data_IF_648456820661
#
_entry.id   IF_648456820661
#
_cell.length_a   1.000
_cell.length_b   1.000
_cell.length_c   1.000
_cell.angle_alpha   90.00
_cell.angle_beta   90.00
_cell.angle_gamma   90.00
#
_symmetry.space_group_name_H-M   'P 1'
#
loop_
_entity.id
_entity.type
_entity.pdbx_description
1 polymer ?
#
# COMPACT_ATOMS: atom_id res chain seq x y z
N UNK A 1 18.27 50.01 3.62
CA UNK A 1 18.58 49.84 2.25
C UNK A 1 17.51 48.83 1.81
N UNK A 2 16.36 49.52 0.95
CA UNK A 2 15.41 49.18 0.59
C UNK A 2 15.36 48.08 -0.60
N UNK A 3 15.12 46.75 -0.79
CA UNK A 3 14.79 46.28 -2.27
C UNK A 3 13.73 45.05 -2.50
N UNK A 4 12.68 45.98 -2.70
CA UNK A 4 11.66 45.64 -4.01
C UNK A 4 11.22 44.38 -4.21
N UNK A 5 9.94 43.77 -3.87
CA UNK A 5 9.24 42.91 -4.13
C UNK A 5 8.77 42.97 -5.71
N UNK A 6 9.23 42.31 -6.72
CA UNK A 6 8.07 42.43 -7.77
C UNK A 6 6.96 41.16 -8.13
N UNK A 7 6.20 42.04 -8.26
CA UNK A 7 4.80 41.46 -8.68
C UNK A 7 4.50 41.24 -9.93
N UNK A 8 4.52 39.60 -10.22
CA UNK A 8 3.68 39.39 -11.37
C UNK A 8 2.63 39.45 -11.59
N UNK A 9 2.25 40.06 -13.39
CA UNK A 9 1.76 40.90 -13.76
C UNK A 9 0.20 39.79 -14.53
N UNK A 10 -0.66 39.76 -14.18
CA UNK A 10 -2.05 39.38 -14.73
C UNK A 10 -2.88 39.91 -15.83
N UNK A 11 -2.47 39.17 -16.51
CA UNK A 11 -2.78 39.02 -18.23
C UNK A 11 -4.02 38.81 -18.57
N UNK A 12 -5.06 39.71 -18.39
CA UNK A 12 -6.45 39.33 -18.70
C UNK A 12 -6.28 39.37 -20.58
N UNK A 13 -7.47 38.08 -21.15
CA UNK A 13 -7.60 38.47 -22.35
C UNK A 13 -8.09 39.55 -23.02
N UNK A 14 -7.73 40.39 -23.91
CA UNK A 14 -7.90 41.95 -24.53
C UNK A 14 -9.33 41.02 -25.63
N UNK A 15 -10.85 41.24 -25.38
CA UNK A 15 -11.57 41.32 -26.29
C UNK A 15 -11.52 42.37 -27.40
N UNK A 16 -11.28 41.49 -28.80
CA UNK A 16 -11.23 42.44 -30.14
C UNK A 16 -12.76 42.69 -30.72
N UNK A 17 -13.36 43.88 -30.79
CA UNK A 17 -14.31 44.15 -31.57
C UNK A 17 -14.02 44.41 -32.24
N UNK A 18 -14.87 43.67 -33.21
CA UNK A 18 -14.80 44.19 -34.59
C UNK A 18 -16.46 44.48 -35.54
N UNK A 19 -17.23 45.00 -35.32
CA UNK A 19 -18.06 45.07 -36.19
C UNK A 19 -18.70 44.99 -37.39
N UNK A 20 -19.60 44.63 -37.86
CA UNK A 20 -20.32 44.68 -39.49
C UNK A 20 -20.26 43.14 -39.71
N UNK A 21 -21.44 43.11 -40.10
CA UNK A 21 -22.46 42.63 -41.17
C UNK A 21 -22.58 41.06 -41.59
N UNK A 22 -23.86 41.10 -41.60
CA UNK A 22 -24.57 40.29 -42.57
C UNK A 22 -24.17 38.49 -41.77
N UNK A 23 -25.68 38.50 -41.32
CA UNK A 23 -25.76 36.65 -40.96
C UNK A 23 -26.09 35.97 -42.48
N UNK A 24 -25.16 35.22 -42.07
CA UNK A 24 -25.61 33.84 -42.85
C UNK A 24 -25.38 32.77 -41.51
N UNK A 25 -26.71 32.01 -41.09
CA UNK A 25 -26.97 31.70 -40.20
C UNK A 25 -26.32 29.78 -41.08
N UNK A 26 -25.13 29.44 -40.69
CA UNK A 26 -24.48 28.14 -41.03
C UNK A 26 -25.01 27.45 -39.95
N UNK A 27 -26.07 26.96 -40.15
CA UNK A 27 -26.74 25.73 -39.33
C UNK A 27 -25.45 24.59 -39.72
N UNK A 28 -24.41 24.72 -38.72
CA UNK A 28 -23.58 23.58 -38.37
C UNK A 28 -24.07 21.75 -37.92
N UNK A 29 -24.94 21.67 -38.97
CA UNK A 29 -25.09 20.15 -38.66
C UNK A 29 -23.58 19.38 -37.98
N UNK A 30 -23.94 19.32 -36.39
CA UNK A 30 -22.79 18.36 -36.00
C UNK A 30 -23.32 17.05 -36.89
N UNK A 31 -22.52 16.38 -37.69
CA UNK A 31 -22.28 14.70 -37.62
C UNK A 31 -21.86 14.58 -36.71
N UNK A 32 -22.25 14.27 -36.21
CA UNK A 32 -21.43 12.76 -34.73
C UNK A 32 -21.17 11.51 -35.67
N UNK A 33 -19.85 12.15 -36.52
CA UNK A 33 -19.14 10.41 -37.08
C UNK A 33 -18.75 9.98 -35.72
N UNK A 34 -19.81 8.94 -35.08
CA UNK A 34 -19.19 8.19 -34.45
C UNK A 34 -18.70 6.73 -35.13
N UNK A 35 -17.15 7.73 -35.35
CA UNK A 35 -16.60 6.49 -35.66
C UNK A 35 -16.98 5.26 -34.56
N UNK A 36 -16.53 3.74 -35.31
CA UNK A 36 -17.28 2.49 -34.74
C UNK A 36 -15.55 2.47 -34.19
N UNK A 37 -15.67 2.45 -32.83
CA UNK A 37 -14.86 2.34 -31.52
C UNK A 37 -14.56 0.70 -31.78
N UNK A 38 -13.88 0.38 -32.99
CA UNK A 38 -13.50 -1.09 -33.06
C UNK A 38 -12.75 -1.93 -31.96
N UNK A 39 -13.41 -1.65 -31.18
CA UNK A 39 -13.18 -2.90 -29.87
C UNK A 39 -12.36 -4.31 -30.95
N UNK A 40 -11.36 -4.26 -30.91
CA UNK A 40 -10.21 -5.07 -31.27
C UNK A 40 -10.63 -5.77 -29.73
N UNK A 41 -11.58 -6.83 -29.28
CA UNK A 41 -11.45 -7.52 -29.01
C UNK A 41 -9.91 -8.62 -28.90
N UNK A 42 -8.83 -8.24 -28.71
CA UNK A 42 -8.27 -9.70 -28.07
C UNK A 42 -9.22 -10.47 -27.09
N UNK A 43 -9.65 -11.28 -27.89
CA UNK A 43 -10.16 -12.32 -27.36
C UNK A 43 -9.10 -13.46 -27.24
N UNK A 44 -8.91 -13.79 -26.04
CA UNK A 44 -7.65 -14.33 -25.71
C UNK A 44 -7.91 -15.58 -25.65
N UNK A 45 -8.46 -16.09 -26.75
CA UNK A 45 -8.42 -17.58 -27.12
C UNK A 45 -7.09 -18.09 -26.17
N UNK A 46 -7.34 -18.88 -25.16
CA UNK A 46 -6.30 -20.13 -24.71
C UNK A 46 -6.56 -21.35 -25.72
N UNK A 47 -6.56 -20.87 -26.83
CA UNK A 47 -6.00 -21.89 -27.43
C UNK A 47 -5.19 -22.85 -27.17
N UNK A 48 -5.83 -24.40 -27.20
CA UNK A 48 -4.97 -25.10 -26.66
C UNK A 48 -3.90 -25.53 -27.60
N UNK A 49 -2.69 -25.35 -27.06
CA UNK A 49 -1.46 -25.45 -27.77
C UNK A 49 -1.44 -26.97 -28.32
N UNK A 50 -0.99 -27.06 -29.79
CA UNK A 50 -1.11 -28.84 -30.37
C UNK A 50 -0.05 -29.37 -29.92
N UNK A 51 0.12 -30.42 -30.12
CA UNK A 51 1.26 -31.50 -29.63
C UNK A 51 2.59 -30.96 -29.95
N UNK A 52 2.43 -30.35 -31.24
CA UNK A 52 4.10 -30.02 -32.22
C UNK A 52 4.51 -28.90 -31.38
N UNK A 53 3.71 -28.01 -30.94
CA UNK A 53 3.67 -26.73 -30.02
C UNK A 53 4.32 -26.84 -28.79
N UNK A 54 3.56 -27.93 -28.61
CA UNK A 54 4.18 -28.54 -27.14
C UNK A 54 5.54 -29.17 -26.93
N UNK A 55 5.72 -30.40 -28.16
CA UNK A 55 6.95 -30.75 -28.26
C UNK A 55 8.64 -29.64 -28.47
N UNK A 56 8.05 -28.19 -29.37
CA UNK A 56 8.74 -27.17 -29.52
C UNK A 56 9.16 -26.20 -28.01
N UNK A 57 8.30 -26.18 -27.70
CA UNK A 57 7.66 -24.84 -26.91
C UNK A 57 8.23 -25.53 -25.66
N UNK A 58 7.57 -26.55 -25.19
CA UNK A 58 7.27 -27.25 -23.97
C UNK A 58 6.32 -26.80 -23.35
N UNK A 59 5.58 -26.97 -21.86
CA UNK A 59 4.54 -26.27 -20.72
C UNK A 59 5.24 -25.10 -20.72
N UNK A 60 4.69 -23.97 -20.41
CA UNK A 60 5.38 -22.77 -19.58
C UNK A 60 4.75 -22.84 -17.76
N UNK A 61 5.70 -23.10 -17.01
CA UNK A 61 5.24 -23.24 -15.68
C UNK A 61 4.25 -22.22 -15.34
N UNK A 62 3.34 -22.32 -14.24
CA UNK A 62 2.53 -20.73 -13.93
C UNK A 62 3.35 -20.31 -12.75
N UNK A 63 3.46 -18.88 -13.31
CA UNK A 63 4.09 -17.91 -12.23
C UNK A 63 3.19 -18.12 -10.60
N UNK A 64 3.80 -18.65 -9.89
CA UNK A 64 2.94 -18.63 -8.79
C UNK A 64 2.99 -16.94 -8.05
N UNK A 65 1.96 -16.14 -7.37
CA UNK A 65 1.91 -15.19 -7.07
C UNK A 65 2.04 -14.74 -5.56
N UNK A 66 2.71 -14.34 -5.17
CA UNK A 66 3.70 -13.96 -3.48
C UNK A 66 2.13 -13.55 -2.60
N UNK A 67 2.28 -14.01 -1.70
CA UNK A 67 1.63 -13.22 -0.63
C UNK A 67 1.43 -12.78 -0.26
N UNK A 68 2.69 -11.73 -0.11
CA UNK A 68 3.12 -10.60 0.63
C UNK A 68 3.97 -9.79 -0.57
N UNK A 69 3.41 -9.16 -1.49
CA UNK A 69 3.84 -8.27 -2.82
C UNK A 69 4.55 -6.88 -2.17
N UNK A 70 4.36 -6.50 -1.23
CA UNK A 70 5.05 -5.47 -0.61
C UNK A 70 6.58 -5.54 -0.52
N UNK A 71 7.19 -6.53 0.41
CA UNK A 71 8.14 -7.53 0.77
C UNK A 71 8.86 -7.42 -0.59
N UNK A 72 8.77 -7.62 -1.65
CA UNK A 72 9.48 -7.93 -2.91
C UNK A 72 10.74 -9.26 -2.75
N UNK A 73 10.27 -10.15 -2.70
CA UNK A 73 10.88 -11.54 -1.94
C UNK A 73 11.77 -10.98 -0.12
N UNK A 74 12.39 -10.14 0.12
CA UNK A 74 12.57 -9.98 1.02
C UNK A 74 12.19 -10.80 2.30
N UNK A 75 12.48 -11.06 3.44
CA UNK A 75 12.00 -11.19 4.76
C UNK A 75 11.14 -10.57 5.34
N UNK A 76 11.83 -9.71 5.72
CA UNK A 76 11.50 -8.40 6.37
C UNK A 76 11.54 -6.90 5.73
N UNK A 77 10.98 -5.96 5.97
CA UNK A 77 11.31 -4.21 5.64
C UNK A 77 10.91 -2.97 6.51
N UNK A 78 11.99 -2.05 6.48
CA UNK A 78 12.01 -1.12 7.36
C UNK A 78 10.57 -0.08 6.89
N UNK A 79 9.57 0.60 7.67
CA UNK A 79 8.96 1.68 7.16
C UNK A 79 8.45 2.24 9.01
N UNK A 80 7.64 3.36 7.99
CA UNK A 80 7.26 4.64 8.79
C UNK A 80 5.67 4.18 9.17
N UNK A 81 4.96 4.46 9.91
CA UNK A 81 4.28 4.55 10.94
C UNK A 81 3.61 6.13 10.08
N UNK A 82 2.61 5.70 9.41
CA UNK A 82 1.84 6.95 8.93
C UNK A 82 0.50 7.27 9.66
N UNK A 83 -0.25 6.18 9.89
CA UNK A 83 -1.11 6.40 11.25
C UNK A 83 -1.24 5.17 11.86
N UNK A 84 -1.98 5.12 13.21
CA UNK A 84 -2.19 3.97 14.36
C UNK A 84 -3.44 4.42 14.58
N UNK A 85 -4.22 2.75 14.60
CA UNK A 85 -5.54 2.76 14.72
C UNK A 85 -6.09 1.48 15.42
N UNK A 86 -7.48 1.32 15.44
CA UNK A 86 -8.09 0.25 15.63
C UNK A 86 -9.02 -0.65 14.47
N UNK A 87 -9.14 -1.65 14.46
CA UNK A 87 -10.08 -2.30 13.13
C UNK A 87 -10.91 -3.31 13.97
N UNK A 88 -12.03 -3.05 13.57
CA UNK A 88 -13.01 -4.47 13.90
C UNK A 88 -12.87 -5.77 13.12
N UNK A 89 -12.85 -6.57 13.89
CA UNK A 89 -12.18 -8.29 12.93
C UNK A 89 -13.78 -8.55 11.92
N UNK A 90 -14.02 -9.32 11.02
CA UNK A 90 -14.77 -10.11 10.63
C UNK A 90 -15.87 -10.79 11.27
N UNK A 91 -16.98 -10.32 10.96
CA UNK A 91 -18.15 -12.29 11.63
C UNK A 91 -17.38 -13.67 11.66
N UNK A 92 -17.39 -14.37 12.53
CA UNK A 92 -18.11 -13.97 13.73
C UNK A 92 -17.79 -13.66 15.22
N UNK A 93 -16.12 -12.72 14.51
CA UNK A 93 -15.52 -12.57 16.11
C UNK A 93 -15.80 -10.52 16.36
N UNK A 94 -15.90 -10.44 17.12
CA UNK A 94 -15.87 -9.19 17.87
C UNK A 94 -14.80 -8.54 18.63
N UNK A 95 -14.05 -7.24 18.18
CA UNK A 95 -12.67 -7.19 19.40
C UNK A 95 -12.13 -5.51 18.31
N UNK A 96 -11.48 -5.03 19.14
CA UNK A 96 -10.56 -3.82 18.37
C UNK A 96 -9.40 -3.75 18.81
N UNK A 97 -9.19 -4.43 17.17
CA UNK A 97 -7.79 -4.97 17.17
C UNK A 97 -6.52 -4.10 16.55
N UNK A 98 -5.53 -3.67 16.87
CA UNK A 98 -4.38 -2.69 17.03
C UNK A 98 -4.00 -3.08 15.08
N UNK A 99 -3.87 -1.85 14.69
CA UNK A 99 -3.19 -1.79 13.35
C UNK A 99 -2.27 -0.69 13.41
N UNK A 100 -1.16 -0.80 12.30
CA UNK A 100 -0.94 0.42 11.84
C UNK A 100 -0.53 0.75 10.53
N UNK A 101 -1.17 1.58 9.86
CA UNK A 101 -0.65 1.85 8.42
C UNK A 101 0.64 2.13 8.40
N UNK A 102 1.68 1.51 7.01
CA UNK A 102 3.00 1.72 7.26
C UNK A 102 3.19 2.11 5.46
N UNK A 103 3.82 3.39 5.63
CA UNK A 103 4.89 3.30 4.64
C UNK A 103 6.36 2.35 4.44
N UNK A 104 6.41 2.18 3.66
CA UNK A 104 7.81 1.37 3.62
C UNK A 104 8.89 1.67 2.50
N UNK A 105 10.28 1.70 2.81
CA UNK A 105 11.09 2.23 2.31
C UNK A 105 11.07 2.13 0.28
N UNK A 106 10.32 1.14 -0.27
CA UNK A 106 10.22 1.15 -1.31
C UNK A 106 8.47 2.06 -1.94
N UNK A 107 8.05 2.86 -0.81
CA UNK A 107 7.65 3.72 -1.94
C UNK A 107 5.58 3.53 -0.91
N UNK A 108 5.59 1.86 -1.05
CA UNK A 108 4.13 0.77 -1.01
C UNK A 108 3.34 1.53 0.62
N UNK A 109 2.17 1.90 0.96
CA UNK A 109 1.58 1.94 1.49
C UNK A 109 0.87 0.82 2.33
N UNK A 110 0.94 0.04 3.47
CA UNK A 110 0.41 -1.94 3.87
C UNK A 110 -0.54 -1.18 5.46
N UNK A 111 -1.06 -1.73 5.36
CA UNK A 111 -2.29 -2.01 7.02
C UNK A 111 -1.07 -3.76 7.51
N UNK A 112 -0.33 -3.04 8.77
CA UNK A 112 0.10 -4.18 9.45
C UNK A 112 -0.96 -4.57 10.84
N UNK A 113 -0.97 -5.52 11.10
CA UNK A 113 -0.97 -5.78 12.48
C UNK A 113 0.22 -5.68 13.79
N UNK A 114 -0.26 -5.18 15.02
CA UNK A 114 0.47 -5.21 15.91
C UNK A 114 0.11 -6.14 16.79
N UNK A 115 0.64 -7.37 17.01
CA UNK A 115 0.59 -8.59 17.72
C UNK A 115 1.15 -8.06 19.11
N UNK A 116 -0.05 -8.56 20.26
CA UNK A 116 0.51 -8.17 21.90
C UNK A 116 -0.15 -7.22 22.20
N UNK A 117 -0.13 -7.46 23.74
CA UNK A 117 -1.14 -6.50 24.31
C UNK A 117 -0.16 -5.43 24.77
N UNK A 118 -0.70 -4.14 24.50
CA UNK A 118 -0.02 -2.92 24.52
C UNK A 118 0.78 -2.25 23.26
N UNK A 119 0.60 -1.51 23.23
CA UNK A 119 1.78 -1.17 22.19
C UNK A 119 2.43 0.33 22.55
N UNK A 120 3.84 1.31 22.11
CA UNK A 120 4.43 2.35 22.00
C UNK A 120 3.96 3.39 20.52
N UNK A 121 3.44 2.67 19.70
CA UNK A 121 3.58 2.86 18.42
C UNK A 121 3.00 4.31 18.37
N UNK A 122 3.78 5.21 17.69
CA UNK A 122 3.21 6.38 17.05
C UNK A 122 3.15 7.10 15.59
N UNK A 123 2.49 7.97 15.70
CA UNK A 123 2.61 8.28 14.09
C UNK A 123 4.26 8.93 13.87
N UNK A 124 5.06 8.52 12.94
CA UNK A 124 6.35 8.64 12.34
C UNK A 124 7.50 7.43 12.70
N UNK A 125 6.77 6.40 13.94
CA UNK A 125 7.53 5.60 14.49
C UNK A 125 8.30 4.77 13.13
N UNK A 126 9.03 4.43 13.59
CA UNK A 126 10.16 3.39 12.37
C UNK A 126 9.89 1.97 12.75
N UNK A 127 9.08 1.62 12.11
CA UNK A 127 8.82 -0.29 12.17
C UNK A 127 9.60 -1.44 11.35
N UNK A 128 9.46 -2.17 11.29
CA UNK A 128 9.99 -3.57 10.60
C UNK A 128 8.88 -4.45 10.68
N UNK A 129 8.58 -4.74 9.12
CA UNK A 129 7.31 -5.39 8.76
C UNK A 129 7.46 -7.02 8.90
N UNK A 130 7.13 -7.80 8.61
CA UNK A 130 6.97 -9.13 8.30
C UNK A 130 6.09 -9.47 7.23
N UNK A 131 5.95 -10.75 6.24
CA UNK A 131 4.81 -10.95 6.07
C UNK A 131 4.12 -11.87 6.90
N UNK A 132 2.96 -12.20 6.94
CA UNK A 132 1.87 -12.76 7.65
C UNK A 132 0.71 -12.78 7.86
N UNK A 133 -0.67 -13.48 7.01
CA UNK A 133 -2.17 -12.56 6.80
C UNK A 133 -2.71 -12.98 7.95
N UNK A 134 -3.42 -11.91 8.56
CA UNK A 134 -4.33 -12.14 9.99
C UNK A 134 -5.49 -12.42 9.31
N UNK A 135 -6.42 -13.92 9.43
CA UNK A 135 -7.24 -14.15 8.84
C UNK A 135 -8.57 -13.39 9.20
N UNK A 136 -8.11 -12.87 10.27
CA UNK A 136 -9.67 -12.12 11.08
C UNK A 136 -9.78 -10.67 10.29
N UNK A 137 -8.29 -10.20 10.01
CA UNK A 137 -8.81 -8.92 9.60
C UNK A 137 -8.99 -9.02 8.05
N UNK A 138 -9.67 -8.48 7.21
CA UNK A 138 -9.89 -8.19 6.02
C UNK A 138 -8.48 -7.33 5.53
N UNK A 139 -7.61 -7.65 3.89
CA UNK A 139 -6.82 -6.75 3.67
C UNK A 139 -5.23 -6.80 4.53
N UNK A 140 -5.35 -7.13 5.84
CA UNK A 140 -3.96 -7.06 6.47
C UNK A 140 -3.38 -8.59 6.28
N UNK A 141 -2.07 -8.36 5.70
CA UNK A 141 -1.61 -9.50 5.08
C UNK A 141 0.35 -9.12 5.67
N UNK A 142 0.12 -8.19 6.88
CA UNK A 142 1.61 -7.71 7.36
C UNK A 142 1.51 -7.71 9.22
N UNK A 143 2.69 -8.22 9.54
CA UNK A 143 2.45 -7.90 10.99
C UNK A 143 3.74 -7.13 11.56
N UNK A 144 3.58 -6.26 12.51
CA UNK A 144 4.78 -5.66 12.78
C UNK A 144 5.61 -6.43 13.64
N UNK A 145 7.31 -6.46 13.84
CA UNK A 145 7.77 -7.32 14.48
C UNK A 145 7.96 -6.04 15.75
N UNK A 146 7.59 -6.61 17.03
CA UNK A 146 7.87 -6.71 18.50
C UNK A 146 9.21 -6.42 18.77
N UNK A 147 10.08 -5.38 19.60
CA UNK A 147 11.41 -5.45 20.12
C UNK A 147 12.33 -5.47 19.15
N UNK A 148 11.81 -4.81 17.74
CA UNK A 148 12.65 -3.92 16.67
C UNK A 148 12.46 -2.73 16.27
N UNK A 149 13.38 -1.70 16.39
CA UNK A 149 13.74 -0.22 16.24
C UNK A 149 12.27 0.38 17.56
N UNK A 150 11.37 1.28 16.82
CA UNK A 150 10.73 2.00 18.17
C UNK A 150 9.63 0.48 18.53
N UNK A 151 9.71 -0.59 18.09
CA UNK A 151 8.12 -1.01 18.58
C UNK A 151 8.80 -2.04 19.98
N UNK A 152 8.19 -1.71 21.46
CA UNK A 152 8.92 -2.19 22.33
C UNK A 152 8.31 -3.30 22.22
N UNK A 153 9.04 -4.44 23.15
CA UNK A 153 8.92 -5.78 23.45
C UNK A 153 7.06 -5.72 24.51
N UNK A 154 6.87 -6.82 24.24
CA UNK A 154 5.38 -6.85 25.24
C UNK A 154 6.18 -7.11 26.49
N UNK A 155 5.69 -6.32 27.30
CA UNK A 155 5.93 -6.55 29.31
C UNK A 155 5.90 -7.44 29.39
N UNK A 156 5.81 -7.96 30.26
CA UNK A 156 5.70 -9.34 31.27
C UNK A 156 5.62 -10.71 30.69
N UNK A 157 5.68 -10.61 29.32
CA UNK A 157 5.63 -11.92 28.59
C UNK A 157 6.46 -13.46 28.74
N UNK A 158 6.22 -13.99 29.28
CA UNK A 158 6.78 -15.07 29.90
C UNK A 158 6.99 -16.55 28.79
N UNK A 159 5.91 -16.51 28.09
CA UNK A 159 5.68 -17.50 27.28
C UNK A 159 6.17 -17.62 25.52
N UNK A 160 6.30 -17.47 24.55
CA UNK A 160 6.79 -17.29 23.44
C UNK A 160 7.53 -15.95 23.25
N UNK A 161 8.33 -15.17 23.68
CA UNK A 161 9.47 -14.27 24.11
C UNK A 161 9.43 -14.05 22.39
N UNK A 162 10.50 -14.58 22.33
CA UNK A 162 11.17 -14.54 20.92
C UNK A 162 9.73 -13.59 19.63
N UNK A 163 8.53 -14.46 19.60
CA UNK A 163 7.29 -13.62 18.85
C UNK A 163 7.01 -12.26 19.24
N UNK A 164 7.60 -11.97 20.38
CA UNK A 164 6.93 -11.05 20.95
C UNK A 164 7.87 -9.93 21.31
N UNK A 165 9.48 -10.29 21.12
CA UNK A 165 10.23 -9.04 21.43
C UNK A 165 10.80 -9.07 22.98
N UNK A 166 10.33 -10.11 23.68
CA UNK A 166 10.55 -9.92 24.81
C UNK A 166 12.07 -10.53 25.79
N UNK A 167 12.90 -9.76 26.08
CA UNK A 167 14.38 -10.62 26.47
C UNK A 167 13.99 -11.67 28.11
N UNK A 168 15.08 -12.49 27.81
CA UNK A 168 14.78 -13.68 28.68
C UNK A 168 15.27 -12.46 30.06
N UNK A 169 14.85 -12.67 31.23
CA UNK A 169 14.80 -12.07 32.28
C UNK A 169 16.47 -12.67 32.80
N UNK A 170 17.00 -11.69 33.68
CA UNK A 170 18.34 -12.36 34.12
C UNK A 170 17.77 -12.49 35.11
N UNK A 171 18.49 -13.86 35.81
CA UNK A 171 18.89 -14.51 37.06
C UNK A 171 19.06 -13.34 38.16
N UNK A 172 19.04 -13.06 38.90
CA UNK A 172 19.11 -12.45 40.19
C UNK A 172 20.39 -13.57 40.50
N UNK A 173 21.30 -12.40 40.25
CA UNK A 173 22.50 -13.44 41.17
C UNK A 173 22.35 -14.01 42.81
N UNK A 174 22.43 -14.84 43.49
CA UNK A 174 22.31 -14.96 44.99
C UNK A 174 22.99 -14.48 45.26
N UNK A 175 22.71 -13.66 46.41
CA UNK A 175 22.86 -12.54 47.09
C UNK A 175 23.84 -13.15 47.61
N UNK A 176 25.59 -12.66 47.91
CA UNK A 176 26.14 -12.91 48.68
C UNK A 176 26.45 -12.91 50.25
N UNK A 177 25.87 -13.89 51.24
CA UNK A 177 25.77 -14.09 52.47
C UNK A 177 27.04 -13.73 52.80
#
# INVERSE_FOLDING_TARGET
>A
MVSKRRALHDVSPREINLGYGLGIFIRQRRSSLSLPFLFYGVTWRKDLPTLNQLVRLGREKSKHKTKSPALKACPQKRGVCVKVATMTPKKPNSALRKIARVRLTNGMEVTCYIPGVGHNLQEHSIVLIRGGRVKDLPGVRYHIIRGALDAAGVADRKQGRSKYGMKRPKKEAPAKA
#
